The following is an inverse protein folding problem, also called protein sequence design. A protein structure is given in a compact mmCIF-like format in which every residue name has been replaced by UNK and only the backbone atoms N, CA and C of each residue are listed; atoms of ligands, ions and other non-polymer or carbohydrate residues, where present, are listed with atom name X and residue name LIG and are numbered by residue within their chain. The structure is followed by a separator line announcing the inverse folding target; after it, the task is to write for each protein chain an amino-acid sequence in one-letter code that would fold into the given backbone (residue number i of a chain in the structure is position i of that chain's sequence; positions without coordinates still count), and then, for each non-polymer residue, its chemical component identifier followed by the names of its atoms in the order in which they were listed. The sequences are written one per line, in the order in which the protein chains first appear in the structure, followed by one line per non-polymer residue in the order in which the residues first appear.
data_IF_892581111935
#
_entry.id   IF_892581111935
#
_cell.length_a   1.000
_cell.length_b   1.000
_cell.length_c   1.000
_cell.angle_alpha   90.00
_cell.angle_beta   90.00
_cell.angle_gamma   90.00
#
_symmetry.space_group_name_H-M   'P 1'
#
loop_
_entity.id
_entity.type
_entity.pdbx_description
1 polymer ?
#
# COMPACT_ATOMS: atom_id res chain seq x y z
N UNK A 1 41.60 1.44 -27.59
CA UNK A 1 42.64 2.21 -28.00
C UNK A 1 42.89 3.09 -27.46
N UNK A 2 43.76 3.55 -27.15
CA UNK A 2 44.45 5.17 -26.30
C UNK A 2 44.69 5.90 -27.31
N UNK A 3 43.78 6.93 -27.37
CA UNK A 3 43.24 8.24 -27.53
C UNK A 3 44.52 8.93 -27.96
N UNK A 4 45.44 9.12 -29.59
CA UNK A 4 46.40 9.96 -29.80
C UNK A 4 46.27 11.49 -28.74
N UNK A 5 45.95 11.79 -28.39
CA UNK A 5 45.48 12.94 -28.29
C UNK A 5 45.92 13.50 -26.48
N UNK A 6 44.92 12.65 -26.09
CA UNK A 6 45.17 12.77 -24.33
C UNK A 6 45.42 10.92 -23.32
N UNK A 7 45.67 10.70 -24.22
CA UNK A 7 45.90 9.33 -23.69
C UNK A 7 44.81 7.96 -23.17
N UNK A 8 43.92 8.75 -22.95
CA UNK A 8 42.82 7.38 -22.37
C UNK A 8 42.41 6.61 -23.42
N UNK A 9 42.15 5.24 -22.59
CA UNK A 9 41.55 4.42 -22.97
C UNK A 9 40.52 3.95 -23.56
N UNK A 10 39.77 3.94 -24.86
CA UNK A 10 39.05 3.79 -25.04
C UNK A 10 38.49 2.34 -25.47
N UNK A 11 37.05 1.80 -25.56
CA UNK A 11 37.04 0.36 -26.24
C UNK A 11 37.71 0.53 -27.78
N UNK A 12 37.55 -0.91 -28.14
CA UNK A 12 38.13 -1.19 -29.08
C UNK A 12 37.65 -0.91 -30.13
N UNK A 13 36.06 -0.38 -30.16
CA UNK A 13 34.99 0.11 -31.21
C UNK A 13 34.70 1.32 -31.27
N UNK A 14 35.24 2.19 -29.99
CA UNK A 14 34.62 3.46 -30.42
C UNK A 14 35.20 4.57 -31.23
N UNK A 15 34.59 5.08 -32.16
CA UNK A 15 35.00 6.40 -33.03
C UNK A 15 35.39 7.22 -32.82
N UNK A 16 34.92 7.77 -31.41
CA UNK A 16 35.70 9.06 -30.78
C UNK A 16 35.96 8.68 -29.42
N UNK A 17 37.06 9.62 -28.93
CA UNK A 17 38.12 9.29 -27.92
C UNK A 17 36.58 10.16 -26.41
N UNK A 18 36.09 9.31 -25.42
CA UNK A 18 35.21 9.32 -24.72
C UNK A 18 35.34 10.28 -24.02
N UNK A 19 36.65 10.65 -23.69
CA UNK A 19 37.23 11.50 -22.39
C UNK A 19 37.05 13.25 -23.27
N UNK A 20 37.93 13.20 -24.46
CA UNK A 20 37.88 14.71 -25.49
C UNK A 20 36.98 14.83 -26.58
N UNK A 21 36.62 13.57 -26.81
CA UNK A 21 35.98 13.80 -28.23
C UNK A 21 36.63 13.44 -29.56
N UNK A 22 38.44 13.39 -29.40
CA UNK A 22 39.01 13.31 -30.55
C UNK A 22 38.66 12.12 -31.14
N UNK A 23 38.67 12.22 -32.39
CA UNK A 23 37.92 11.04 -33.28
C UNK A 23 39.23 9.98 -33.91
N UNK A 24 38.94 8.69 -33.30
CA UNK A 24 39.75 7.61 -33.35
C UNK A 24 39.85 6.75 -34.90
N UNK A 25 40.74 6.99 -35.39
CA UNK A 25 41.46 6.53 -37.12
C UNK A 25 40.55 5.14 -37.35
N UNK A 26 40.04 4.97 -38.43
CA UNK A 26 39.19 4.16 -39.82
C UNK A 26 39.57 3.13 -39.46
N UNK A 27 39.03 1.55 -39.34
CA UNK A 27 39.37 0.49 -39.51
C UNK A 27 39.06 0.24 -41.14
N UNK A 28 39.61 0.00 -41.52
CA UNK A 28 39.19 -0.61 -43.07
C UNK A 28 38.01 -1.94 -43.04
N UNK A 29 36.99 -1.95 -43.34
CA UNK A 29 35.47 -2.43 -44.09
C UNK A 29 35.93 -3.97 -44.86
N UNK A 30 35.86 -4.94 -44.20
CA UNK A 30 35.82 -5.85 -45.00
C UNK A 30 35.22 -6.28 -46.38
N UNK A 31 35.16 -6.65 -47.31
CA UNK A 31 34.23 -6.61 -48.91
C UNK A 31 33.21 -7.63 -48.48
N UNK A 32 33.52 -8.43 -47.60
CA UNK A 32 32.36 -9.61 -47.27
C UNK A 32 31.43 -8.78 -46.56
N UNK A 33 31.48 -7.90 -45.69
CA UNK A 33 30.49 -7.19 -45.04
C UNK A 33 29.62 -5.99 -45.95
N UNK A 34 30.40 -5.31 -46.69
CA UNK A 34 29.60 -4.65 -47.74
C UNK A 34 28.96 -5.08 -48.30
N UNK A 35 28.87 -6.21 -48.91
CA UNK A 35 27.83 -7.09 -49.40
C UNK A 35 26.29 -7.25 -48.75
N UNK A 36 27.12 -7.53 -47.42
CA UNK A 36 25.59 -7.93 -46.47
C UNK A 36 24.85 -6.23 -46.51
N UNK A 37 25.58 -5.25 -46.07
CA UNK A 37 25.30 -3.53 -45.86
C UNK A 37 24.24 -3.40 -46.89
N UNK A 38 24.55 -3.63 -48.24
CA UNK A 38 24.22 -3.53 -49.52
C UNK A 38 22.57 -4.35 -49.88
N UNK A 39 22.64 -5.76 -49.35
CA UNK A 39 21.47 -6.59 -48.92
C UNK A 39 20.80 -6.14 -48.40
N UNK A 40 20.85 -5.60 -46.74
CA UNK A 40 19.85 -4.96 -46.07
C UNK A 40 19.65 -3.46 -46.55
N UNK A 41 20.38 -2.78 -46.92
CA UNK A 41 19.66 -1.34 -47.52
C UNK A 41 19.03 -1.44 -48.67
N UNK A 42 19.31 -2.56 -49.64
CA UNK A 42 17.96 -2.59 -50.38
C UNK A 42 16.54 -3.38 -50.10
N UNK A 43 16.59 -4.22 -49.10
CA UNK A 43 15.48 -4.93 -47.90
C UNK A 43 14.96 -3.36 -47.50
N UNK A 44 15.49 -2.90 -46.87
CA UNK A 44 14.75 -1.39 -46.14
C UNK A 44 14.44 -0.59 -47.22
N UNK A 45 14.59 -0.43 -48.40
CA UNK A 45 14.42 0.37 -49.69
C UNK A 45 13.05 0.16 -50.46
N UNK A 46 13.17 -1.54 -50.23
CA UNK A 46 11.43 -2.07 -50.90
C UNK A 46 10.48 -2.17 -49.47
N UNK A 47 11.00 -2.52 -48.11
CA UNK A 47 9.71 -2.18 -46.75
C UNK A 47 9.45 -0.87 -46.83
N UNK A 48 10.28 -0.08 -47.16
CA UNK A 48 10.42 1.58 -47.28
C UNK A 48 9.40 2.10 -48.11
N UNK A 49 9.47 1.85 -49.49
CA UNK A 49 9.17 2.05 -50.10
C UNK A 49 7.49 1.40 -50.71
N UNK A 50 7.59 0.30 -49.84
CA UNK A 50 5.81 -0.86 -49.62
C UNK A 50 5.46 0.27 -48.86
N UNK A 51 6.12 0.73 -47.67
CA UNK A 51 5.42 1.32 -46.75
C UNK A 51 5.05 2.32 -47.19
N UNK A 52 5.36 3.31 -47.78
CA UNK A 52 5.63 4.35 -48.74
C UNK A 52 3.84 4.41 -49.58
N UNK A 53 3.78 3.31 -49.91
CA UNK A 53 3.42 2.71 -50.92
C UNK A 53 1.94 3.01 -50.24
N UNK A 54 1.69 1.82 -49.17
CA UNK A 54 0.72 1.64 -47.93
C UNK A 54 -0.05 3.55 -47.57
N UNK A 55 1.18 4.37 -47.09
CA UNK A 55 1.04 5.19 -46.27
C UNK A 55 0.65 6.54 -47.78
N UNK A 56 0.68 6.14 -49.01
CA UNK A 56 0.02 6.92 -49.79
C UNK A 56 -1.42 6.94 -49.99
N UNK A 57 -1.84 5.72 -49.75
CA UNK A 57 -3.03 4.81 -50.55
C UNK A 57 -4.01 4.45 -49.46
N UNK A 58 -3.57 4.39 -48.01
CA UNK A 58 -4.08 4.37 -47.03
C UNK A 58 -4.46 5.27 -45.87
N UNK A 59 -3.04 6.41 -45.81
CA UNK A 59 -3.51 7.25 -44.80
C UNK A 59 -3.49 9.00 -45.84
N UNK A 60 -2.91 8.88 -46.85
CA UNK A 60 -3.45 10.12 -46.93
C UNK A 60 -4.96 10.67 -48.12
N UNK A 61 -5.48 9.97 -48.20
CA UNK A 61 -7.10 9.98 -48.63
C UNK A 61 -8.45 9.74 -46.91
N UNK A 62 -7.78 10.37 -46.40
CA UNK A 62 -8.27 10.24 -45.17
C UNK A 62 -7.51 11.51 -43.97
N UNK A 63 -7.24 12.70 -44.65
CA UNK A 63 -6.68 13.72 -44.01
C UNK A 63 -8.02 13.96 -43.23
N UNK A 64 -8.41 14.39 -42.34
CA UNK A 64 -9.75 15.14 -41.84
C UNK A 64 -9.07 16.60 -42.23
N UNK A 65 -10.18 16.63 -42.89
CA UNK A 65 -10.16 18.30 -43.41
C UNK A 65 -10.44 18.95 -42.02
N UNK A 66 -9.22 19.41 -41.98
CA UNK A 66 -9.32 20.78 -40.63
C UNK A 66 -10.01 22.20 -41.32
N UNK A 67 -11.05 21.86 -40.70
CA UNK A 67 -11.79 22.93 -40.74
C UNK A 67 -11.14 24.45 -40.15
N UNK A 68 -10.47 24.82 -40.65
CA UNK A 68 -9.57 26.33 -39.91
C UNK A 68 -10.65 27.38 -39.51
N UNK A 69 -12.09 27.67 -39.71
CA UNK A 69 -13.27 28.10 -39.41
C UNK A 69 -14.01 27.02 -38.52
N UNK A 70 -13.42 26.03 -37.86
CA UNK A 70 -13.96 25.79 -36.81
C UNK A 70 -13.46 26.78 -35.25
N UNK A 71 -14.55 27.86 -35.54
CA UNK A 71 -14.62 28.75 -33.71
C UNK A 71 -15.02 27.42 -32.96
N UNK A 72 -13.90 26.84 -32.46
CA UNK A 72 -14.11 26.71 -30.83
C UNK A 72 -14.84 27.82 -30.32
N UNK A 73 -16.47 27.47 -30.03
CA UNK A 73 -17.10 28.20 -29.30
C UNK A 73 -16.06 27.87 -27.91
N UNK A 74 -15.52 29.16 -27.48
CA UNK A 74 -15.14 28.79 -25.98
C UNK A 74 -16.77 28.68 -25.32
N UNK A 75 -16.54 27.09 -24.99
CA UNK A 75 -17.90 27.13 -23.91
C UNK A 75 -17.33 27.69 -22.77
N UNK A 76 -18.27 28.76 -22.45
CA UNK A 76 -18.02 30.16 -20.87
C UNK A 76 -18.50 28.68 -20.52
N UNK A 77 -17.69 27.97 -19.72
CA UNK A 77 -17.52 27.14 -18.32
C UNK A 77 -18.23 28.13 -17.70
N UNK A 78 -19.66 28.44 -17.04
CA UNK A 78 -20.56 29.25 -16.62
C UNK A 78 -20.89 28.54 -15.07
N UNK A 79 -20.28 27.65 -14.55
CA UNK A 79 -20.10 26.94 -13.48
C UNK A 79 -19.21 26.42 -12.92
N UNK A 80 -18.53 26.56 -11.93
CA UNK A 80 -17.71 25.44 -11.24
C UNK A 80 -18.53 24.42 -10.83
N UNK A 81 -17.01 23.37 -11.26
CA UNK A 81 -17.67 21.88 -11.21
C UNK A 81 -15.76 21.41 -10.40
N UNK A 82 -16.79 20.51 -9.71
CA UNK A 82 -15.38 20.02 -9.09
C UNK A 82 -15.15 18.74 -8.81
N UNK A 83 -14.06 17.78 -9.25
CA UNK A 83 -13.93 16.18 -8.92
C UNK A 83 -12.82 16.13 -7.98
N UNK A 84 -13.28 15.07 -7.17
CA UNK A 84 -14.63 14.49 -6.47
C UNK A 84 -15.46 15.68 -5.50
N UNK A 85 -16.56 15.45 -5.14
CA UNK A 85 -17.55 15.71 -4.40
C UNK A 85 -17.28 15.62 -2.63
N UNK A 86 -16.58 14.24 -2.44
CA UNK A 86 -16.57 13.06 -1.26
C UNK A 86 -15.10 12.70 -2.06
N UNK A 87 -14.06 12.25 -0.36
CA UNK A 87 -13.14 11.53 -1.04
C UNK A 87 -13.11 11.37 0.38
N UNK A 88 -12.19 9.55 0.36
CA UNK A 88 -11.68 9.13 1.42
C UNK A 88 -10.22 8.76 1.35
N UNK A 89 -9.37 9.54 2.84
CA UNK A 89 -7.68 9.77 1.91
C UNK A 89 -7.46 8.63 3.47
N UNK A 90 -6.37 7.88 3.54
CA UNK A 90 -5.77 7.21 4.55
C UNK A 90 -4.67 8.55 5.26
N UNK A 91 -4.60 8.62 6.56
CA UNK A 91 -3.55 9.39 7.41
C UNK A 91 -2.34 10.01 6.33
N UNK A 92 -1.59 10.27 6.54
CA UNK A 92 -0.30 11.34 5.35
C UNK A 92 -0.65 10.49 3.98
N UNK A 93 -1.74 10.18 3.31
CA UNK A 93 -1.66 9.84 2.16
C UNK A 93 -2.36 11.14 1.74
N UNK A 94 -2.44 11.58 -0.20
CA UNK A 94 -3.01 12.49 -0.62
C UNK A 94 -3.68 12.03 -1.87
N UNK A 95 -4.68 13.25 -2.01
CA UNK A 95 -5.57 13.12 -3.20
C UNK A 95 -6.03 14.40 -4.01
N UNK A 96 -5.86 14.51 -4.77
CA UNK A 96 -6.38 15.82 -5.39
C UNK A 96 -8.23 16.15 -5.53
N UNK A 97 -8.35 17.59 -5.54
CA UNK A 97 -9.61 17.91 -6.29
C UNK A 97 -9.27 18.48 -7.66
N UNK A 98 -9.85 18.22 -8.48
CA UNK A 98 -9.72 18.73 -10.27
C UNK A 98 -11.27 19.91 -9.87
N UNK A 99 -10.66 20.69 -10.49
CA UNK A 99 -11.89 21.59 -11.00
C UNK A 99 -11.76 21.84 -12.31
N UNK A 100 -12.76 22.31 -13.27
CA UNK A 100 -13.11 22.76 -14.71
C UNK A 100 -12.22 24.31 -14.58
N UNK A 101 -12.11 25.01 -14.10
CA UNK A 101 -12.07 26.12 -13.95
C UNK A 101 -9.82 26.14 -13.85
N UNK A 102 -9.38 27.23 -14.20
CA UNK A 102 -8.00 27.37 -13.84
C UNK A 102 -7.65 28.64 -12.60
N UNK A 103 -8.08 29.11 -11.98
CA UNK A 103 -8.16 30.53 -11.37
C UNK A 103 -9.26 29.97 -9.95
N UNK A 104 -8.62 29.59 -9.26
CA UNK A 104 -9.35 28.90 -8.24
C UNK A 104 -8.99 28.82 -6.74
N UNK A 105 -9.73 28.89 -5.45
CA UNK A 105 -9.12 28.98 -4.57
C UNK A 105 -9.87 27.64 -3.52
N UNK A 106 -8.51 27.13 -2.67
CA UNK A 106 -8.82 26.33 -1.94
C UNK A 106 -8.78 26.59 -0.92
N UNK A 107 -9.77 26.04 0.29
CA UNK A 107 -9.39 26.31 2.08
C UNK A 107 -10.03 24.82 2.41
N UNK A 108 -9.43 24.56 3.62
CA UNK A 108 -9.84 23.72 4.36
C UNK A 108 -10.52 24.27 5.29
N UNK A 109 -11.83 23.52 6.22
CA UNK A 109 -12.43 24.06 7.18
C UNK A 109 -11.67 23.34 8.72
N UNK A 110 -10.83 22.53 8.23
CA UNK A 110 -9.80 22.13 9.83
C UNK A 110 -8.91 21.59 9.06
N UNK A 111 -7.59 21.95 9.70
CA UNK A 111 -6.45 21.86 8.90
C UNK A 111 -6.06 20.79 9.88
N UNK A 112 -6.14 20.16 11.02
CA UNK A 112 -5.79 19.38 11.81
C UNK A 112 -6.45 18.14 11.35
N UNK A 113 -7.28 17.91 10.24
CA UNK A 113 -7.63 16.62 9.62
C UNK A 113 -7.42 16.57 8.69
N UNK A 114 -7.70 17.62 7.19
CA UNK A 114 -6.96 17.44 6.42
C UNK A 114 -6.77 19.20 6.18
N UNK A 115 -4.99 19.12 5.25
CA UNK A 115 -4.91 20.29 4.32
C UNK A 115 -5.11 20.18 3.12
N UNK A 116 -4.87 21.45 2.53
CA UNK A 116 -5.22 21.55 0.68
C UNK A 116 -4.37 22.41 0.04
N UNK A 117 -2.88 21.83 -0.67
CA UNK A 117 -2.41 23.27 -1.39
C UNK A 117 -3.23 24.11 -2.36
N UNK A 118 -2.15 25.17 -2.74
CA UNK A 118 -3.27 25.68 -3.91
C UNK A 118 -3.24 25.20 -5.26
N UNK A 119 -2.49 23.92 -5.24
CA UNK A 119 -2.77 23.04 -6.67
C UNK A 119 -3.81 22.13 -6.61
N UNK A 120 -4.55 22.37 -5.14
CA UNK A 120 -5.83 21.72 -5.22
C UNK A 120 -5.29 20.00 -4.23
N UNK A 121 -4.14 20.05 -4.01
CA UNK A 121 -4.07 18.81 -3.30
C UNK A 121 -3.61 18.86 -2.61
N UNK A 122 -5.18 17.12 -1.51
CA UNK A 122 -5.01 17.30 -0.03
C UNK A 122 -4.66 16.47 0.44
N UNK A 123 -4.37 16.70 1.64
CA UNK A 123 -3.58 15.64 2.61
C UNK A 123 -4.23 15.38 3.58
N UNK A 124 -4.45 13.79 4.04
CA UNK A 124 -5.04 13.42 5.70
C UNK A 124 -4.14 13.97 6.63
N UNK A 125 -4.35 14.26 7.68
CA UNK A 125 -4.05 14.59 8.73
C UNK A 125 -3.72 13.55 10.13
N UNK A 126 -5.26 14.13 10.06
CA UNK A 126 -5.72 12.90 11.60
C UNK A 126 -7.18 12.49 10.83
N UNK A 127 -7.47 11.35 11.26
CA UNK A 127 -8.52 10.61 11.40
C UNK A 127 -9.86 11.51 12.10
N UNK A 128 -10.69 12.02 10.82
CA UNK A 128 -12.03 12.57 11.03
C UNK A 128 -12.44 13.24 9.51
N UNK A 129 -13.55 13.77 10.09
CA UNK A 129 -14.81 14.62 8.60
C UNK A 129 -14.03 16.01 8.70
N UNK A 130 -13.40 16.79 7.38
CA UNK A 130 -14.01 17.75 7.25
C UNK A 130 -14.62 18.42 5.93
N UNK A 131 -14.38 19.75 5.78
CA UNK A 131 -15.09 19.90 4.32
C UNK A 131 -13.74 20.94 3.64
N UNK A 132 -13.28 20.79 1.85
CA UNK A 132 -12.63 21.60 1.46
C UNK A 132 -13.59 22.81 0.43
N UNK A 133 -13.89 23.79 1.05
CA UNK A 133 -14.09 25.19 0.07
C UNK A 133 -13.48 25.43 -1.14
N UNK A 134 -13.86 25.46 -2.68
CA UNK A 134 -13.24 25.07 -3.60
C UNK A 134 -13.91 26.59 -4.10
N UNK A 135 -13.28 28.24 -4.56
CA UNK A 135 -14.37 29.14 -4.93
C UNK A 135 -13.27 30.20 -6.42
N UNK A 136 -14.22 30.30 -6.92
CA UNK A 136 -13.97 30.31 -8.04
C UNK A 136 -14.33 31.83 -8.76
N UNK A 137 -14.12 33.28 -7.93
CA UNK A 137 -14.92 34.24 -7.72
C UNK A 137 -15.96 34.53 -7.33
N UNK A 138 -17.10 34.10 -7.42
CA UNK A 138 -18.56 34.40 -6.30
C UNK A 138 -19.08 32.71 -6.56
N UNK A 139 -18.27 32.17 -6.76
CA UNK A 139 -18.71 30.38 -7.06
C UNK A 139 -18.18 29.98 -5.87
N UNK A 140 -18.64 28.77 -5.17
CA UNK A 140 -18.19 27.90 -4.33
C UNK A 140 -18.52 26.90 -4.63
N UNK A 141 -17.67 25.58 -4.38
CA UNK A 141 -18.13 24.12 -4.30
C UNK A 141 -17.47 23.49 -3.07
N UNK A 142 -18.13 22.31 -2.53
CA UNK A 142 -17.39 22.00 -1.72
C UNK A 142 -16.82 20.64 -1.65
N UNK A 143 -16.10 19.64 -1.20
CA UNK A 143 -15.28 18.70 -1.33
C UNK A 143 -15.57 17.86 0.41
N UNK A 144 -16.36 16.98 0.41
CA UNK A 144 -16.47 16.14 1.80
C UNK A 144 -15.51 15.23 1.99
N UNK A 145 -13.98 15.43 3.12
CA UNK A 145 -12.59 14.86 3.34
C UNK A 145 -12.81 14.29 4.29
N UNK A 146 -13.10 12.37 4.21
CA UNK A 146 -13.00 11.68 5.70
C UNK A 146 -11.91 11.27 5.60
N UNK A 147 -10.91 11.86 6.18
CA UNK A 147 -9.43 10.77 6.89
C UNK A 147 -9.85 9.67 7.90
N UNK A 148 -9.28 8.57 7.03
CA UNK A 148 -9.11 7.05 7.96
C UNK A 148 -7.73 6.93 8.63
N UNK A 149 -7.74 6.36 9.73
CA UNK A 149 -6.50 5.74 10.17
C UNK A 149 -6.23 4.25 9.31
N UNK A 150 -4.95 4.30 9.35
CA UNK A 150 -4.72 3.61 8.84
C UNK A 150 -3.74 2.31 10.05
N UNK A 151 -3.93 3.40 11.15
CA UNK A 151 -2.88 2.37 12.42
C UNK A 151 -3.94 2.34 13.41
N UNK A 152 -4.46 0.58 13.61
CA UNK A 152 -5.15 0.11 14.81
C UNK A 152 -4.35 0.62 16.10
N UNK A 153 -4.72 1.84 16.81
CA UNK A 153 -3.95 2.42 18.36
C UNK A 153 -5.12 1.21 19.45
N UNK A 154 -4.57 0.33 19.79
CA UNK A 154 -5.26 -0.78 20.86
C UNK A 154 -4.86 0.16 22.25
N UNK A 155 -6.03 0.67 22.73
CA UNK A 155 -5.84 1.37 24.04
C UNK A 155 -6.47 0.66 24.94
N UNK A 156 -7.08 -0.50 25.39
CA UNK A 156 -7.66 -1.74 26.02
C UNK A 156 -7.57 -2.94 25.81
N UNK A 157 -7.32 -4.15 26.38
CA UNK A 157 -7.58 -5.71 26.30
C UNK A 157 -8.41 -6.53 26.70
N UNK A 158 -9.23 -6.18 26.77
CA UNK A 158 -10.66 -7.66 28.03
C UNK A 158 -10.20 -8.80 27.81
N UNK A 159 -10.10 -9.89 28.74
CA UNK A 159 -9.90 -11.19 28.11
C UNK A 159 -11.32 -11.74 29.39
N UNK A 160 -12.05 -12.71 28.89
CA UNK A 160 -13.47 -13.33 28.93
C UNK A 160 -12.99 -13.75 30.63
N UNK A 161 -11.10 -13.70 30.61
CA UNK A 161 -10.96 -14.39 31.65
C UNK A 161 -9.32 -15.10 32.01
N UNK A 162 -8.87 -14.94 32.94
CA UNK A 162 -8.00 -14.69 33.79
C UNK A 162 -7.03 -15.36 34.18
N UNK A 163 -5.59 -16.60 33.86
CA UNK A 163 -5.63 -17.15 35.32
C UNK A 163 -4.79 -16.11 36.33
N UNK A 164 -4.97 -16.67 37.53
CA UNK A 164 -4.70 -15.70 38.96
C UNK A 164 -4.06 -16.69 39.87
N UNK A 165 -2.97 -16.31 39.85
CA UNK A 165 -1.84 -16.79 40.77
C UNK A 165 -0.34 -15.50 41.28
N UNK A 166 -0.94 -15.90 42.61
CA UNK A 166 0.05 -15.09 43.60
C UNK A 166 1.45 -15.04 42.86
N UNK A 167 1.91 -13.96 42.61
CA UNK A 167 3.32 -13.52 42.17
C UNK A 167 3.05 -13.28 40.45
N UNK A 168 2.31 -13.74 40.14
CA UNK A 168 2.35 -14.06 38.60
C UNK A 168 1.22 -12.69 38.00
N UNK A 169 1.91 -12.48 37.01
CA UNK A 169 0.55 -11.55 36.14
C UNK A 169 0.24 -12.59 34.84
N UNK A 170 -0.57 -13.06 34.22
CA UNK A 170 -1.27 -13.56 33.11
C UNK A 170 -2.37 -12.44 32.46
N UNK A 171 -2.08 -11.65 32.51
CA UNK A 171 -3.23 -10.53 32.32
C UNK A 171 -3.20 -10.19 30.70
N UNK A 172 -4.05 -10.26 30.49
CA UNK A 172 -4.35 -9.41 28.87
C UNK A 172 -3.52 -8.38 28.32
N UNK A 173 -2.37 -7.65 29.31
CA UNK A 173 -2.16 -6.30 28.76
C UNK A 173 -0.70 -7.08 28.02
N UNK A 174 -0.24 -8.45 29.08
CA UNK A 174 0.88 -8.80 28.40
C UNK A 174 1.31 -8.92 26.88
N UNK A 175 0.17 -9.27 26.02
CA UNK A 175 -0.13 -9.46 24.48
C UNK A 175 0.24 -8.16 24.40
N UNK A 176 -0.06 -6.81 24.85
CA UNK A 176 1.31 -5.71 23.61
C UNK A 176 2.45 -5.22 24.83
N UNK A 177 2.83 -5.99 25.24
CA UNK A 177 4.00 -5.14 26.33
C UNK A 177 5.19 -5.40 25.64
N UNK A 178 5.49 -5.99 24.24
CA UNK A 178 6.91 -6.23 23.73
C UNK A 178 7.26 -7.16 24.28
N UNK A 179 7.26 -8.03 25.30
CA UNK A 179 7.77 -8.79 25.74
C UNK A 179 7.20 -10.51 25.51
N UNK A 180 7.68 -11.05 24.40
CA UNK A 180 7.77 -12.61 24.59
C UNK A 180 8.25 -13.76 25.56
N UNK A 181 8.31 -13.14 26.75
CA UNK A 181 9.05 -14.22 27.93
C UNK A 181 7.28 -13.57 28.94
N UNK A 182 6.47 -12.53 28.35
CA UNK A 182 5.04 -12.88 29.40
C UNK A 182 3.89 -13.47 28.11
N UNK A 183 2.93 -13.82 29.19
CA UNK A 183 1.91 -14.73 28.23
C UNK A 183 0.60 -14.13 29.18
N UNK A 184 -0.43 -14.06 28.19
CA UNK A 184 -1.96 -14.06 29.00
C UNK A 184 -1.88 -15.80 28.92
N UNK A 185 -2.89 -16.24 29.84
CA UNK A 185 -3.25 -17.43 30.23
C UNK A 185 -4.79 -17.37 30.67
N UNK A 186 -5.50 -17.84 30.16
CA UNK A 186 -6.88 -18.12 30.10
C UNK A 186 -7.05 -18.98 31.85
N UNK A 187 -8.36 -18.24 32.46
CA UNK A 187 -8.23 -18.50 33.99
C UNK A 187 -9.42 -19.83 34.18
N UNK A 188 -10.13 -20.11 33.16
CA UNK A 188 -10.85 -21.69 33.12
C UNK A 188 -10.43 -22.90 33.14
N UNK A 189 -11.58 -23.85 33.71
CA UNK A 189 -11.11 -25.07 34.17
C UNK A 189 -11.20 -25.53 32.74
N UNK A 190 -9.74 -25.61 31.47
CA UNK A 190 -10.39 -26.72 30.70
C UNK A 190 -8.72 -26.08 29.50
N UNK A 191 -9.40 -26.29 28.69
CA UNK A 191 -8.44 -25.53 27.51
C UNK A 191 -8.65 -24.67 27.10
N UNK A 192 -9.27 -23.91 27.24
CA UNK A 192 -9.65 -22.33 26.90
C UNK A 192 -10.18 -22.53 25.54
N UNK A 193 -11.28 -23.31 25.04
CA UNK A 193 -12.29 -23.14 24.20
C UNK A 193 -13.13 -22.60 24.63
N UNK A 194 -13.51 -21.25 23.37
CA UNK A 194 -14.57 -19.93 23.72
C UNK A 194 -14.00 -18.67 24.41
N UNK A 195 -12.91 -19.09 25.04
CA UNK A 195 -12.46 -17.85 25.88
C UNK A 195 -12.42 -17.24 24.43
N UNK A 196 -12.36 -15.17 25.21
CA UNK A 196 -12.21 -14.37 24.47
C UNK A 196 -11.04 -13.19 24.84
N UNK A 197 -10.81 -12.96 23.42
CA UNK A 197 -9.54 -11.57 23.89
C UNK A 197 -10.41 -9.99 23.12
N UNK A 198 -10.96 -9.46 23.66
CA UNK A 198 -11.46 -8.23 23.01
C UNK A 198 -10.49 -7.06 23.05
N UNK A 199 -9.71 -6.46 22.33
CA UNK A 199 -9.15 -5.49 21.56
C UNK A 199 -10.12 -4.49 20.98
N UNK A 200 -9.72 -3.35 22.11
CA UNK A 200 -10.75 -2.23 21.82
C UNK A 200 -9.52 -1.20 21.02
N UNK A 201 -10.15 -0.29 20.16
CA UNK A 201 -9.29 0.58 19.41
C UNK A 201 -9.50 1.70 19.55
N UNK A 202 -8.73 3.08 19.76
CA UNK A 202 -9.12 4.11 20.70
C UNK A 202 -10.17 5.06 19.67
N UNK A 203 -10.32 4.44 18.03
CA UNK A 203 -11.04 5.01 17.03
C UNK A 203 -11.81 3.79 16.19
N UNK A 204 -12.55 4.06 15.48
CA UNK A 204 -13.22 3.16 14.23
C UNK A 204 -11.50 3.05 13.74
N UNK A 205 -10.83 1.98 13.36
CA UNK A 205 -9.56 1.71 12.49
C UNK A 205 -9.76 0.42 11.54
N UNK A 206 -9.26 0.75 10.23
CA UNK A 206 -9.19 -0.26 8.96
C UNK A 206 -8.34 -1.22 9.26
N UNK A 207 -8.68 -2.61 9.94
CA UNK A 207 -8.04 -3.57 9.90
C UNK A 207 -7.70 -4.19 8.85
N UNK A 208 -6.47 -5.07 8.60
CA UNK A 208 -6.36 -5.85 6.90
C UNK A 208 -5.68 -6.92 7.83
N UNK A 209 -4.79 -7.03 8.58
CA UNK A 209 -3.37 -7.97 9.01
C UNK A 209 -3.56 -8.24 11.10
N UNK A 210 -3.78 -9.34 11.45
CA UNK A 210 -2.99 -9.31 12.80
C UNK A 210 -1.68 -10.31 12.32
N UNK A 211 -0.76 -10.17 13.39
CA UNK A 211 0.33 -10.95 13.55
C UNK A 211 0.18 -11.61 15.34
N UNK A 212 0.48 -12.47 15.45
CA UNK A 212 0.01 -13.52 16.49
C UNK A 212 1.57 -13.61 16.96
N UNK A 213 2.55 -13.83 18.57
CA UNK A 213 2.81 -15.24 18.64
C UNK A 213 2.17 -15.90 19.94
N UNK A 214 2.08 -17.05 19.32
CA UNK A 214 1.07 -17.85 20.18
C UNK A 214 1.68 -18.78 21.21
N UNK A 215 1.30 -19.32 22.20
CA UNK A 215 1.75 -20.19 23.09
C UNK A 215 2.53 -19.35 24.11
N UNK A 216 3.02 -19.62 25.31
CA UNK A 216 3.84 -19.65 26.01
C UNK A 216 5.29 -19.24 25.70
N UNK A 217 5.60 -18.29 25.18
CA UNK A 217 7.19 -18.39 24.56
C UNK A 217 8.32 -17.81 25.34
N UNK A 218 8.14 -18.04 26.85
CA UNK A 218 9.28 -18.24 27.96
C UNK A 218 10.29 -18.96 27.52
N UNK A 219 9.82 -20.37 27.50
CA UNK A 219 10.55 -21.49 27.53
C UNK A 219 9.99 -22.29 26.16
N UNK A 220 10.73 -22.89 25.69
CA UNK A 220 10.23 -23.86 24.47
C UNK A 220 9.40 -25.21 25.77
N UNK A 221 9.57 -25.58 27.24
CA UNK A 221 9.51 -26.60 27.72
C UNK A 221 7.90 -25.84 27.95
N UNK A 222 7.58 -24.56 28.48
CA UNK A 222 6.60 -23.69 29.31
C UNK A 222 5.06 -23.99 27.87
N UNK A 223 5.95 -23.88 26.63
CA UNK A 223 5.16 -23.58 25.29
C UNK A 223 4.43 -24.85 25.06
N UNK A 224 5.02 -25.80 24.87
CA UNK A 224 4.45 -27.50 25.08
C UNK A 224 3.74 -27.99 25.98
N UNK A 225 3.82 -27.60 27.64
CA UNK A 225 3.13 -27.89 28.87
C UNK A 225 1.59 -26.89 28.77
N UNK A 226 1.72 -26.03 28.32
CA UNK A 226 0.25 -25.13 28.10
C UNK A 226 -0.26 -25.53 26.94
N UNK A 227 -1.66 -25.24 27.10
CA UNK A 227 -2.56 -25.20 25.47
C UNK A 227 -2.16 -24.21 24.53
N UNK A 228 -2.34 -24.10 23.53
CA UNK A 228 -1.88 -23.00 22.25
C UNK A 228 -3.11 -23.28 21.41
N UNK A 229 -3.56 -21.68 21.01
CA UNK A 229 -4.48 -21.32 20.11
C UNK A 229 -3.99 -22.35 18.64
N UNK A 230 -4.95 -23.43 17.93
CA UNK A 230 -5.23 -23.74 16.79
C UNK A 230 -5.69 -23.14 15.82
N UNK A 231 -6.94 -22.72 16.02
CA UNK A 231 -7.98 -21.65 15.56
C UNK A 231 -8.68 -20.82 16.23
N UNK A 232 -9.18 -19.50 15.42
CA UNK A 232 -9.73 -18.37 15.82
C UNK A 232 -11.03 -18.21 15.20
N UNK A 233 -11.96 -17.21 15.14
CA UNK A 233 -13.31 -16.50 15.07
C UNK A 233 -12.11 -15.21 15.38
N UNK A 234 -11.81 -13.95 14.50
CA UNK A 234 -11.94 -13.54 14.61
C UNK A 234 -12.96 -12.00 14.57
N UNK A 235 -14.13 -11.60 15.32
CA UNK A 235 -14.74 -11.19 15.34
C UNK A 235 -14.92 -9.21 15.30
N UNK A 236 -15.69 -8.67 14.17
CA UNK A 236 -15.46 -7.21 14.09
C UNK A 236 -17.05 -6.33 14.34
N UNK A 237 -17.11 -5.39 13.87
CA UNK A 237 -18.16 -4.60 13.65
C UNK A 237 -18.84 -4.54 12.51
N UNK A 238 -18.18 -5.29 11.51
CA UNK A 238 -18.79 -5.31 10.18
C UNK A 238 -18.40 -6.89 9.79
N UNK A 239 -18.16 -7.53 10.11
CA UNK A 239 -17.98 -9.12 9.81
C UNK A 239 -17.05 -10.11 10.56
N UNK A 240 -16.76 -11.13 10.09
CA UNK A 240 -16.11 -11.82 10.61
C UNK A 240 -15.32 -12.79 9.78
N UNK A 241 -13.88 -13.23 10.45
CA UNK A 241 -13.04 -14.06 9.40
C UNK A 241 -12.43 -15.14 10.74
N UNK A 242 -12.07 -16.22 9.70
CA UNK A 242 -11.56 -17.31 10.61
C UNK A 242 -10.00 -17.75 10.08
N UNK A 243 -9.23 -17.66 11.46
CA UNK A 243 -7.59 -18.34 11.09
C UNK A 243 -7.09 -19.58 11.50
N UNK A 244 -6.28 -20.60 10.97
CA UNK A 244 -6.06 -21.31 11.49
C UNK A 244 -3.86 -21.01 11.64
N UNK A 245 -3.73 -21.53 12.98
CA UNK A 245 -2.43 -20.90 13.62
C UNK A 245 -1.92 -22.05 13.50
N UNK A 246 -0.70 -22.34 12.67
CA UNK A 246 0.41 -23.29 12.81
C UNK A 246 1.30 -23.39 14.14
N UNK A 247 1.94 -24.62 14.60
CA UNK A 247 2.10 -24.96 16.04
C UNK A 247 3.53 -24.44 16.18
N UNK A 248 4.18 -23.70 16.11
CA UNK A 248 5.51 -22.98 15.94
C UNK A 248 6.13 -22.60 16.98
N UNK A 249 7.00 -22.83 17.58
CA UNK A 249 8.02 -22.26 19.04
C UNK A 249 8.40 -20.61 18.38
N UNK A 250 8.16 -19.89 19.31
CA UNK A 250 8.68 -18.40 19.71
C UNK A 250 8.62 -17.92 17.85
N UNK A 251 8.01 -18.20 17.27
CA UNK A 251 7.97 -17.15 16.14
C UNK A 251 6.53 -16.98 15.83
N UNK A 252 6.28 -15.48 15.66
CA UNK A 252 5.06 -14.69 15.37
C UNK A 252 4.84 -15.13 13.81
N UNK A 253 3.74 -15.23 13.40
CA UNK A 253 2.88 -15.38 12.87
C UNK A 253 1.76 -14.70 12.31
N UNK A 254 1.86 -14.01 10.70
CA UNK A 254 1.04 -12.98 10.00
C UNK A 254 0.15 -13.59 9.45
N UNK A 255 -1.49 -12.99 9.58
CA UNK A 255 -2.59 -13.15 8.82
C UNK A 255 -2.85 -12.17 8.31
N UNK A 256 -2.91 -12.32 6.95
CA UNK A 256 -3.58 -10.75 6.29
C UNK A 256 -4.76 -11.63 6.36
N UNK A 257 -5.88 -10.25 6.40
CA UNK A 257 -7.47 -10.78 6.22
C UNK A 257 -8.03 -10.48 5.10
N UNK A 258 -8.74 -11.57 4.45
CA UNK A 258 -9.18 -11.57 3.37
C UNK A 258 -10.09 -10.53 3.22
N UNK A 259 -10.83 -9.31 3.97
CA UNK A 259 -11.24 -8.72 3.70
C UNK A 259 -10.73 -7.43 4.55
N UNK A 260 -10.90 -6.32 4.34
CA UNK A 260 -9.96 -4.92 5.20
C UNK A 260 -12.00 -4.44 6.00
N UNK A 261 -11.26 -4.58 6.84
CA UNK A 261 -12.71 -4.29 8.68
C UNK A 261 -12.59 -3.09 9.01
N UNK A 262 -14.06 -2.83 8.87
CA UNK A 262 -13.79 -1.60 9.52
C UNK A 262 -14.44 -1.17 11.00
N UNK A 263 -13.59 -1.31 12.03
CA UNK A 263 -13.74 -1.34 13.75
C UNK A 263 -13.67 -0.65 14.39
N UNK A 264 -13.86 -0.48 15.82
CA UNK A 264 -13.69 0.20 16.90
C UNK A 264 -13.28 -1.21 17.75
N UNK A 265 -13.54 -2.16 17.90
CA UNK A 265 -13.04 -3.63 18.63
C UNK A 265 -12.84 -4.73 17.66
N UNK A 266 -12.30 -5.42 17.92
CA UNK A 266 -11.53 -6.90 17.47
C UNK A 266 -11.73 -8.25 18.31
N UNK A 267 -12.88 -8.42 18.22
CA UNK A 267 -13.08 -10.12 19.75
C UNK A 267 -12.12 -11.22 18.62
N UNK A 268 -11.14 -12.02 19.41
CA UNK A 268 -10.70 -12.99 18.95
C UNK A 268 -11.40 -14.09 20.02
N UNK A 269 -12.00 -15.18 19.42
CA UNK A 269 -12.78 -15.94 20.39
C UNK A 269 -11.71 -17.26 19.20
N UNK A 270 -11.27 -18.37 20.86
CA UNK A 270 -10.50 -19.63 20.61
C UNK A 270 -11.63 -20.64 20.17
N UNK A 271 -11.03 -21.62 19.02
CA UNK A 271 -12.36 -21.86 18.43
C UNK A 271 -11.82 -23.46 18.89
N UNK A 272 -10.52 -23.80 18.44
CA UNK A 272 -9.63 -25.19 18.77
C UNK A 272 -8.00 -24.62 19.22
N UNK A 273 -7.68 -25.51 19.76
CA UNK A 273 -6.04 -25.53 20.32
C UNK A 273 -5.27 -26.52 20.45
N UNK A 274 -4.28 -26.60 20.44
CA UNK A 274 -3.37 -27.44 20.79
C UNK A 274 -3.18 -27.71 22.07
N UNK A 275 -3.24 -28.65 22.79
CA UNK A 275 -3.39 -29.28 23.89
C UNK A 275 -1.81 -29.41 24.46
N UNK A 276 -1.68 -29.09 26.02
CA UNK A 276 -0.88 -29.08 26.93
C UNK A 276 -0.28 -30.43 27.09
N UNK A 277 0.84 -30.47 27.00
CA UNK A 277 1.15 -31.73 28.02
C UNK A 277 1.26 -32.16 29.05
N UNK A 278 1.02 -30.57 30.20
CA UNK A 278 0.60 -30.68 31.33
C UNK A 278 -0.03 -30.15 32.14
N UNK A 279 -0.69 -29.07 31.71
CA UNK A 279 -1.35 -27.65 31.85
C UNK A 279 -2.67 -27.30 31.30
N UNK A 280 -3.74 -27.30 31.21
CA UNK A 280 -4.94 -27.16 30.31
C UNK A 280 -4.90 -25.81 29.77
N UNK A 281 -4.52 -25.06 30.46
CA UNK A 281 -4.69 -23.22 30.13
C UNK A 281 -3.96 -22.98 28.40
N UNK A 282 -4.81 -22.50 28.18
CA UNK A 282 -4.25 -21.85 26.78
C UNK A 282 -3.71 -20.29 26.95
N UNK A 283 -2.22 -20.55 26.32
CA UNK A 283 -1.73 -18.66 26.15
C UNK A 283 -1.05 -18.41 25.12
N UNK A 284 -0.87 -16.97 25.19
CA UNK A 284 -0.26 -16.16 24.10
C UNK A 284 0.19 -15.46 24.60
N UNK A 285 1.39 -14.84 23.84
CA UNK A 285 2.78 -13.94 23.77
C UNK A 285 2.37 -12.70 23.70
N UNK A 286 2.08 -12.63 22.67
CA UNK A 286 1.93 -11.54 21.71
C UNK A 286 0.89 -11.37 20.90
N UNK A 287 0.01 -9.99 20.81
CA UNK A 287 -1.30 -9.98 19.52
C UNK A 287 -0.20 -8.29 18.89
N UNK A 288 -0.46 -8.45 17.64
CA UNK A 288 -0.86 -6.90 16.91
C UNK A 288 -1.48 -6.79 16.08
N UNK A 289 -2.15 -5.84 15.71
CA UNK A 289 -3.26 -5.33 14.73
C UNK A 289 -2.75 -4.31 14.02
N UNK A 290 -2.93 -4.59 12.86
CA UNK A 290 -2.88 -3.54 11.73
C UNK A 290 -3.88 -3.31 10.83
#
# INVERSE_FOLDING_TARGET
MKCPKCGFENEKASFFCENCGTKLGKNRIDNKKIKIIIITLIIVIVVGSGGYFLYQNVFKNDKPEYDTNKQVTKEQITSLEITPEKMEIDVGENQFIETNLKDVTFKSDDHNIATVSDSGRVKGIKNGTTTITVTAGNQKETCQVTVKSSQAVITAINASSTLMQENYDYSANNLIDQNNSTAWSDGIDGDGIGETLTFVFEQESSINEINILNGYCKSEDLYYKNSRIKKVTLIFDDGEEQIDIEDIYNQSQSFKLANQHQSKQMVLRIDEVYTGNKYSDTCVSEISVK
#
